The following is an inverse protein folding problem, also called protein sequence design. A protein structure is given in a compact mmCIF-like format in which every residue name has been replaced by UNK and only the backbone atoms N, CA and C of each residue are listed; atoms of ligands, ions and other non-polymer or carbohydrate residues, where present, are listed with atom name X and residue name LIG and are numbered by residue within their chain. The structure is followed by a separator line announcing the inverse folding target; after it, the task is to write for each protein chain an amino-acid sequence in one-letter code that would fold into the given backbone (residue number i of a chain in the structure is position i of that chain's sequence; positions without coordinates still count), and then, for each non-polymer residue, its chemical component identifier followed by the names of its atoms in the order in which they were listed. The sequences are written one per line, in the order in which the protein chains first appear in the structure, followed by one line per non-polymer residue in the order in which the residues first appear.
data_IF_544838728223
#
_entry.id   IF_544838728223
#
_cell.length_a   1.000
_cell.length_b   1.000
_cell.length_c   1.000
_cell.angle_alpha   90.00
_cell.angle_beta   90.00
_cell.angle_gamma   90.00
#
_symmetry.space_group_name_H-M   'P 1'
#
loop_
_entity.id
_entity.type
_entity.pdbx_description
1 polymer ?
#
# COMPACT_ATOMS: atom_id res chain seq x y z
N UNK A 1 -2.03 2.89 -8.19
CA UNK A 1 -2.09 2.46 -9.46
C UNK A 1 -3.30 1.79 -9.87
N UNK A 2 -3.80 3.00 -11.25
CA UNK A 2 -4.55 2.32 -12.28
C UNK A 2 -5.14 0.93 -12.51
N UNK A 3 -6.46 0.81 -13.23
CA UNK A 3 -7.18 0.31 -13.25
C UNK A 3 -6.51 -1.01 -14.17
N UNK A 4 -5.87 -0.32 -15.21
CA UNK A 4 -4.82 -1.14 -16.39
C UNK A 4 -3.57 -1.69 -15.89
N UNK A 5 -3.00 -1.14 -15.22
CA UNK A 5 -1.28 -1.62 -13.89
C UNK A 5 -1.85 -2.55 -13.16
N UNK A 6 -3.29 -2.57 -12.72
CA UNK A 6 -3.43 -4.19 -12.06
C UNK A 6 -3.53 -5.24 -13.12
N UNK A 7 -3.88 -5.12 -13.80
CA UNK A 7 -4.24 -5.91 -15.15
C UNK A 7 -2.89 -6.57 -15.43
N UNK A 8 -1.86 -5.37 -16.00
CA UNK A 8 -0.56 -5.54 -16.35
C UNK A 8 0.53 -6.14 -15.17
N UNK A 9 -0.05 -5.94 -13.76
CA UNK A 9 0.93 -6.38 -12.67
C UNK A 9 0.32 -7.83 -12.48
N UNK A 10 -0.87 -8.09 -12.76
CA UNK A 10 -1.42 -9.88 -12.64
C UNK A 10 -1.02 -10.72 -13.69
N UNK A 11 -0.69 -10.25 -15.03
CA UNK A 11 -0.28 -11.07 -15.78
C UNK A 11 1.21 -11.16 -15.43
N UNK A 12 1.89 -10.21 -15.12
CA UNK A 12 3.36 -10.39 -14.76
C UNK A 12 3.85 -10.93 -13.87
N UNK A 13 2.48 -11.04 -13.02
CA UNK A 13 3.02 -11.97 -12.06
C UNK A 13 2.36 -13.58 -12.15
N UNK A 14 1.67 -13.77 -13.23
CA UNK A 14 0.74 -14.69 -13.48
C UNK A 14 1.95 -15.72 -14.67
N UNK A 15 2.88 -14.91 -15.34
CA UNK A 15 4.06 -15.66 -16.03
C UNK A 15 4.76 -15.63 -15.49
N UNK A 16 5.16 -15.38 -14.25
CA UNK A 16 5.98 -15.96 -13.45
C UNK A 16 5.56 -17.23 -12.56
N UNK A 17 4.59 -18.05 -13.17
CA UNK A 17 4.11 -18.69 -12.09
C UNK A 17 3.33 -18.61 -11.04
N UNK A 18 2.96 -17.06 -10.70
CA UNK A 18 2.46 -16.69 -9.48
C UNK A 18 1.02 -16.48 -9.31
N UNK A 19 0.18 -17.43 -8.81
CA UNK A 19 -1.54 -17.14 -8.59
C UNK A 19 -1.74 -15.68 -7.83
N UNK A 20 -2.16 -14.63 -9.23
CA UNK A 20 -2.42 -13.29 -9.01
C UNK A 20 -4.18 -13.47 -9.42
N UNK A 21 -4.62 -12.40 -8.71
CA UNK A 21 -5.82 -11.88 -9.88
C UNK A 21 -6.13 -10.04 -9.29
N UNK A 22 -6.60 -10.36 -10.59
CA UNK A 22 -7.43 -8.42 -10.42
C UNK A 22 -8.37 -7.99 -9.73
N UNK A 23 -8.78 -6.91 -8.72
CA UNK A 23 -9.60 -6.12 -8.15
C UNK A 23 -9.79 -5.08 -8.28
N UNK A 24 -10.64 -4.23 -9.35
CA UNK A 24 -11.14 -2.46 -8.99
C UNK A 24 -12.21 -2.83 -9.29
N UNK A 25 -12.81 -0.99 -8.63
CA UNK A 25 -14.39 -1.04 -9.19
C UNK A 25 -15.15 -1.25 -10.41
N UNK A 26 -13.97 -1.06 -11.58
CA UNK A 26 -14.32 -1.51 -13.05
C UNK A 26 -15.32 -2.53 -13.20
N UNK A 27 -15.15 -3.75 -12.20
CA UNK A 27 -15.55 -5.26 -12.44
C UNK A 27 -16.63 -5.25 -11.92
N UNK A 28 -17.75 -6.40 -12.60
CA UNK A 28 -19.16 -6.83 -12.06
C UNK A 28 -18.88 -7.51 -10.98
N UNK A 29 -19.86 -7.09 -9.85
CA UNK A 29 -19.85 -7.86 -8.47
C UNK A 29 -20.17 -8.93 -8.06
N UNK A 30 -20.02 -9.81 -9.00
CA UNK A 30 -20.09 -11.41 -9.35
C UNK A 30 -18.48 -11.79 -9.74
N UNK A 31 -17.62 -11.07 -10.25
CA UNK A 31 -16.40 -11.27 -10.38
C UNK A 31 -15.61 -11.12 -9.07
N UNK A 32 -15.67 -9.61 -8.93
CA UNK A 32 -15.44 -9.46 -7.31
C UNK A 32 -15.33 -9.85 -6.44
N UNK A 33 -16.72 -10.33 -5.94
CA UNK A 33 -17.09 -11.15 -5.41
C UNK A 33 -16.47 -12.77 -5.23
N UNK A 34 -16.27 -13.22 -6.72
CA UNK A 34 -15.08 -15.00 -6.32
C UNK A 34 -13.49 -14.30 -5.99
N UNK A 35 -13.33 -13.20 -7.17
CA UNK A 35 -11.84 -13.06 -6.58
C UNK A 35 -11.87 -13.20 -4.70
N UNK A 36 -12.48 -12.36 -3.99
CA UNK A 36 -12.64 -12.13 -2.56
C UNK A 36 -12.00 -13.65 -2.13
N UNK A 37 -13.03 -14.40 -2.85
CA UNK A 37 -13.85 -15.96 -2.22
C UNK A 37 -12.19 -16.71 -2.56
N UNK A 38 -11.64 -16.30 -3.75
CA UNK A 38 -10.37 -17.73 -4.06
C UNK A 38 -9.31 -17.27 -2.78
N UNK A 39 -9.10 -15.57 -2.81
CA UNK A 39 -8.30 -15.06 -2.38
C UNK A 39 -8.22 -15.58 -0.93
N UNK A 40 -9.43 -15.33 -0.32
CA UNK A 40 -9.62 -15.60 1.15
C UNK A 40 -9.53 -17.05 1.38
N UNK A 41 -9.66 -17.90 0.48
CA UNK A 41 -9.95 -19.34 0.72
C UNK A 41 -8.58 -20.02 0.11
N UNK A 42 -7.31 -19.13 -0.10
CA UNK A 42 -6.36 -19.47 -1.26
C UNK A 42 -5.86 -19.95 -2.04
N UNK A 43 -7.09 -20.22 -3.09
CA UNK A 43 -7.21 -20.54 -4.57
C UNK A 43 -5.77 -19.53 -4.79
N UNK A 44 -5.84 -18.31 -4.75
CA UNK A 44 -5.09 -16.67 -5.28
C UNK A 44 -3.96 -16.46 -3.83
N UNK A 45 -3.03 -16.46 -4.20
CA UNK A 45 -1.83 -15.74 -3.25
C UNK A 45 -1.74 -14.47 -3.26
N UNK A 46 -2.41 -13.84 -4.62
CA UNK A 46 -2.10 -12.05 -4.83
C UNK A 46 -2.81 -11.53 -5.56
N UNK A 47 -3.73 -10.52 -4.73
CA UNK A 47 -4.67 -9.58 -5.55
C UNK A 47 -4.37 -8.47 -5.68
N UNK A 48 -4.45 -7.58 -6.77
CA UNK A 48 -3.45 -6.43 -7.35
C UNK A 48 -5.11 -5.45 -7.82
N UNK A 49 -5.15 -4.87 -6.29
CA UNK A 49 -6.30 -3.74 -6.66
C UNK A 49 -6.22 -2.28 -6.85
N UNK A 50 -7.01 -1.50 -7.08
CA UNK A 50 -6.96 -0.65 -6.88
C UNK A 50 -7.41 0.35 -5.49
N UNK A 51 -8.04 1.24 -4.84
CA UNK A 51 -8.50 1.83 -3.97
C UNK A 51 -10.13 1.76 -4.70
N UNK A 52 -10.61 0.83 -4.37
CA UNK A 52 -12.00 0.44 -4.57
C UNK A 52 -12.87 0.87 -3.22
N UNK A 53 -13.91 1.64 -3.21
CA UNK A 53 -14.96 2.25 -2.27
C UNK A 53 -15.66 0.66 -1.69
N UNK A 54 -15.50 0.11 -0.92
CA UNK A 54 -16.41 -0.86 -0.05
C UNK A 54 -15.67 -2.48 -0.02
N UNK A 55 -14.19 -2.43 -0.23
CA UNK A 55 -13.57 -3.95 -0.02
C UNK A 55 -13.04 -3.85 1.43
N UNK A 56 -13.96 -4.12 1.95
CA UNK A 56 -13.71 -5.10 3.51
C UNK A 56 -13.03 -6.05 3.28
N UNK A 57 -11.46 -6.01 3.06
CA UNK A 57 -10.47 -7.46 3.18
C UNK A 57 -10.46 -7.39 4.78
N UNK A 58 -11.01 -8.74 5.13
CA UNK A 58 -11.21 -9.11 6.31
C UNK A 58 -10.58 -10.73 6.89
N UNK A 59 -9.12 -10.33 5.91
CA UNK A 59 -7.97 -11.58 6.02
C UNK A 59 -7.03 -11.01 7.04
N UNK A 60 -7.59 -11.92 7.78
CA UNK A 60 -5.94 -11.28 9.38
C UNK A 60 -5.05 -12.03 9.17
N UNK A 61 -4.16 -12.83 8.36
CA UNK A 61 -3.38 -13.24 8.34
C UNK A 61 -2.42 -13.04 6.48
N UNK A 62 -2.92 -11.11 6.24
CA UNK A 62 -2.25 -10.82 5.24
C UNK A 62 -0.81 -10.53 5.09
N UNK A 63 0.52 -11.55 4.64
CA UNK A 63 2.07 -11.20 4.84
C UNK A 63 2.55 -9.73 4.34
N UNK A 64 1.76 -9.48 3.76
CA UNK A 64 2.40 -8.67 2.65
C UNK A 64 1.48 -7.45 2.15
N UNK A 65 1.38 -5.89 2.01
CA UNK A 65 1.01 -5.02 1.09
C UNK A 65 1.92 -4.47 0.43
N UNK A 66 1.80 -4.71 -0.81
CA UNK A 66 2.99 -3.96 -1.62
C UNK A 66 2.04 -2.58 -2.45
N UNK A 67 2.79 -1.39 -1.85
CA UNK A 67 1.77 -0.05 -2.94
C UNK A 67 2.68 -0.14 -4.10
N UNK A 68 2.08 0.05 -5.32
CA UNK A 68 2.45 -0.05 -6.95
C UNK A 68 3.11 1.19 -6.81
N UNK A 69 2.65 2.13 -6.29
CA UNK A 69 2.48 3.43 -6.55
C UNK A 69 2.52 4.05 -5.23
N UNK A 70 2.77 5.31 -4.79
CA UNK A 70 2.56 6.08 -4.07
C UNK A 70 1.11 6.48 -3.37
N UNK A 71 0.72 6.35 -2.19
CA UNK A 71 -0.78 6.93 -2.06
C UNK A 71 -1.18 7.81 -1.70
N UNK A 72 -2.13 8.56 -1.74
CA UNK A 72 -2.23 9.93 -2.19
C UNK A 72 -2.28 11.02 -0.66
N UNK A 73 -1.89 10.09 0.18
CA UNK A 73 -1.85 10.79 1.69
C UNK A 73 -1.36 10.02 2.51
N UNK A 74 -0.63 10.09 3.81
CA UNK A 74 -0.32 9.24 5.09
C UNK A 74 -1.48 8.51 5.46
N UNK A 75 -2.74 9.13 5.56
CA UNK A 75 -3.84 8.40 6.05
C UNK A 75 -4.14 7.14 4.88
N UNK A 76 -4.40 7.55 3.68
CA UNK A 76 -4.42 6.53 3.11
C UNK A 76 -3.82 5.25 3.06
N UNK A 77 -2.09 5.52 2.99
CA UNK A 77 -1.17 4.93 2.98
C UNK A 77 -1.74 4.03 4.60
N UNK A 78 -1.26 4.70 5.70
CA UNK A 78 -1.78 3.64 7.01
C UNK A 78 -2.75 3.19 6.87
N UNK A 79 -4.02 3.36 6.25
CA UNK A 79 -5.57 2.41 6.44
C UNK A 79 -5.07 1.19 5.27
N UNK A 80 -4.75 1.07 4.24
CA UNK A 80 -4.23 0.44 3.32
C UNK A 80 -2.97 -0.75 4.10
N UNK A 81 -2.18 0.00 4.25
CA UNK A 81 -1.09 -0.99 5.10
C UNK A 81 -1.38 -1.74 6.42
N UNK A 82 -2.19 -0.72 6.75
CA UNK A 82 -2.98 -2.04 8.18
C UNK A 82 -4.25 -2.75 7.72
N UNK A 83 -3.91 -3.30 6.62
CA UNK A 83 -4.34 -4.35 6.39
C UNK A 83 -3.77 -5.87 6.60
N UNK A 84 -2.09 -5.48 6.50
CA UNK A 84 -1.35 -6.64 7.00
C UNK A 84 -0.93 -6.64 8.39
N UNK A 85 -0.91 -8.28 8.20
CA UNK A 85 -0.25 -8.68 10.06
C UNK A 85 -1.97 -8.46 10.76
N UNK A 86 -2.61 -8.37 10.68
CA UNK A 86 -3.92 -8.75 11.72
C UNK A 86 -3.88 -9.52 12.74
N UNK A 87 -3.14 -10.91 12.64
CA UNK A 87 -3.10 -11.62 13.70
C UNK A 87 -2.10 -11.20 13.90
N UNK A 88 -1.07 -10.26 14.12
CA UNK A 88 -0.26 -9.86 14.82
C UNK A 88 1.38 -10.81 14.40
N UNK A 89 1.32 -11.59 13.23
CA UNK A 89 2.25 -12.27 12.93
C UNK A 89 3.23 -11.37 12.41
N UNK A 90 4.39 -11.19 12.03
CA UNK A 90 4.82 -10.36 11.09
C UNK A 90 4.65 -10.85 9.20
N UNK A 91 4.68 -8.90 9.40
CA UNK A 91 4.52 -8.80 8.05
C UNK A 91 4.82 -7.66 7.86
N UNK A 92 4.96 -7.45 5.94
CA UNK A 92 5.54 -6.60 5.68
C UNK A 92 4.88 -5.44 4.34
N UNK A 93 4.93 -4.10 4.60
CA UNK A 93 4.21 -3.02 4.39
C UNK A 93 5.48 -2.07 3.24
N UNK A 94 5.10 -2.13 1.96
CA UNK A 94 6.36 -1.70 0.92
C UNK A 94 5.82 -1.18 0.31
N UNK A 95 6.12 0.31 0.09
CA UNK A 95 5.79 1.26 -1.12
C UNK A 95 7.09 1.32 -1.89
N UNK A 96 6.44 1.32 -3.54
CA UNK A 96 7.18 1.48 -4.62
C UNK A 96 7.31 2.95 -4.94
N UNK A 97 8.03 3.52 -5.13
CA UNK A 97 8.35 5.07 -5.11
C UNK A 97 9.30 5.62 -6.36
N UNK A 98 8.42 6.19 -7.10
CA UNK A 98 9.25 7.33 -8.51
C UNK A 98 8.92 8.43 -8.12
N UNK A 99 9.58 9.59 -8.59
CA UNK A 99 9.20 10.67 -8.68
C UNK A 99 8.08 10.64 -9.68
N UNK A 100 7.90 9.86 -10.58
CA UNK A 100 6.97 10.05 -11.81
C UNK A 100 5.67 10.01 -11.34
N UNK A 101 5.74 8.83 -10.59
CA UNK A 101 4.22 8.53 -9.54
C UNK A 101 3.71 9.91 -9.00
N UNK A 102 4.72 10.53 -8.16
CA UNK A 102 4.09 11.95 -7.62
C UNK A 102 3.44 12.76 -8.92
N UNK A 103 4.94 13.23 -9.34
CA UNK A 103 4.12 13.90 -10.77
C UNK A 103 2.77 13.79 -11.17
N UNK A 104 2.74 12.42 -11.27
CA UNK A 104 0.79 12.23 -12.19
C UNK A 104 0.03 11.97 -10.99
N UNK A 105 0.34 11.82 -9.98
CA UNK A 105 -0.72 12.40 -9.08
C UNK A 105 -0.86 13.33 -8.99
N UNK A 106 -0.18 14.30 -8.30
CA UNK A 106 0.09 16.25 -8.77
C UNK A 106 -1.07 16.04 -9.65
N UNK A 107 -0.83 15.88 -10.67
CA UNK A 107 -1.64 16.27 -12.25
C UNK A 107 -2.90 16.39 -11.86
N UNK A 108 -3.46 14.94 -11.52
CA UNK A 108 -4.71 14.80 -11.41
C UNK A 108 -5.12 14.99 -9.73
N UNK A 109 -4.39 15.85 -9.20
CA UNK A 109 -5.27 16.72 -8.00
C UNK A 109 -4.82 18.06 -8.23
N UNK A 110 -4.65 18.35 -9.56
CA UNK A 110 -4.07 19.81 -9.58
C UNK A 110 -5.91 20.59 -9.25
N UNK A 111 -6.96 20.14 -9.95
CA UNK A 111 -7.93 20.89 -9.28
C UNK A 111 -8.43 20.48 -8.14
N UNK A 112 -7.83 20.14 -7.34
CA UNK A 112 -8.31 19.82 -6.14
C UNK A 112 -8.25 20.73 -4.60
N UNK A 113 -8.83 20.73 -3.54
CA UNK A 113 -8.29 22.04 -2.43
C UNK A 113 -6.72 22.21 -2.63
N UNK A 114 -6.32 23.17 -1.77
CA UNK A 114 -5.06 23.59 -0.74
C UNK A 114 -4.32 22.13 -0.13
N UNK A 115 -5.25 21.83 0.60
CA UNK A 115 -5.48 20.47 1.13
C UNK A 115 -4.96 19.07 1.06
N UNK A 116 -5.67 19.01 0.06
CA UNK A 116 -4.62 17.60 -0.50
C UNK A 116 -3.72 17.59 -1.34
N UNK A 117 -3.48 19.29 -1.95
CA UNK A 117 -1.48 18.77 -2.15
C UNK A 117 -0.95 18.84 -1.00
N UNK A 118 -1.47 19.56 -0.23
CA UNK A 118 -0.60 19.39 0.84
C UNK A 118 -0.14 17.75 1.34
N UNK A 119 -1.38 17.18 1.90
CA UNK A 119 -1.51 15.99 2.11
C UNK A 119 -0.31 15.01 1.23
N UNK A 120 -0.54 14.98 -0.11
CA UNK A 120 0.42 13.90 -1.19
C UNK A 120 1.48 14.82 -1.42
N UNK A 121 2.10 15.85 -1.18
CA UNK A 121 3.28 16.68 -0.76
C UNK A 121 3.57 15.90 0.95
N UNK A 122 3.31 15.51 1.73
CA UNK A 122 3.29 15.36 2.66
C UNK A 122 3.67 13.12 2.72
N UNK A 123 2.85 12.69 1.77
CA UNK A 123 3.42 11.17 1.48
C UNK A 123 4.28 11.34 0.49
N UNK A 124 4.95 12.14 -0.64
CA UNK A 124 6.17 12.38 -1.05
C UNK A 124 7.30 12.68 -0.05
N UNK A 125 7.38 13.37 0.70
CA UNK A 125 8.55 13.38 2.22
C UNK A 125 8.42 11.84 2.68
N UNK A 126 7.41 11.24 3.05
CA UNK A 126 7.62 10.00 3.65
C UNK A 126 7.67 9.52 2.98
N UNK A 127 7.88 8.90 1.92
CA UNK A 127 8.77 8.29 0.44
C UNK A 127 10.45 9.13 0.87
N UNK A 128 10.54 9.79 0.35
CA UNK A 128 11.65 10.28 0.30
C UNK A 128 12.47 10.03 2.01
N UNK A 129 11.98 9.92 2.91
CA UNK A 129 12.57 10.24 4.20
C UNK A 129 14.45 9.70 3.94
N UNK A 130 15.27 10.46 4.24
CA UNK A 130 16.35 10.19 4.30
C UNK A 130 16.79 9.41 5.13
N UNK A 131 16.53 10.07 6.58
CA UNK A 131 17.08 9.27 7.64
C UNK A 131 15.84 9.23 9.06
N UNK A 132 15.68 8.01 10.19
CA UNK A 132 14.78 8.38 10.78
C UNK A 132 13.49 7.24 10.91
N UNK A 133 12.98 6.84 11.61
CA UNK A 133 12.30 5.77 11.48
C UNK A 133 10.69 6.18 10.93
N UNK A 134 10.97 4.82 9.96
CA UNK A 134 9.35 5.34 8.98
C UNK A 134 8.03 5.49 9.92
N UNK A 135 8.20 4.44 11.33
CA UNK A 135 6.58 4.25 12.55
C UNK A 135 6.69 5.81 12.89
N UNK A 136 7.83 6.44 13.57
CA UNK A 136 7.83 7.67 13.68
C UNK A 136 7.10 8.43 12.98
N UNK A 137 7.78 8.85 12.25
CA UNK A 137 7.22 9.63 11.06
C UNK A 137 5.84 9.35 10.95
N UNK A 138 5.27 8.66 10.62
CA UNK A 138 3.93 8.22 10.45
C UNK A 138 3.47 8.16 11.78
N UNK A 139 3.67 8.03 12.91
CA UNK A 139 2.50 8.06 14.12
C UNK A 139 2.93 9.98 14.56
N UNK A 140 3.60 10.26 14.33
CA UNK A 140 4.06 11.98 14.44
C UNK A 140 2.83 12.97 13.28
N UNK A 141 3.12 12.20 12.44
CA UNK A 141 2.03 13.41 10.94
C UNK A 141 0.47 12.98 11.66
N UNK A 142 0.27 11.51 12.37
CA UNK A 142 -1.41 11.12 12.68
C UNK A 142 -1.97 11.76 14.27
N UNK A 143 -0.40 12.43 14.66
CA UNK A 143 -0.78 12.93 16.16
C UNK A 143 -1.02 11.68 16.83
N UNK A 144 -0.71 10.83 16.76
CA UNK A 144 -0.53 9.51 17.49
C UNK A 144 0.57 9.59 18.45
N UNK A 145 1.16 8.36 19.78
CA UNK A 145 1.62 8.27 20.69
C UNK A 145 2.99 8.38 19.98
N UNK A 146 4.11 8.39 20.15
CA UNK A 146 5.48 8.94 19.87
C UNK A 146 6.00 7.34 19.85
N UNK A 147 6.49 6.42 18.52
CA UNK A 147 7.07 5.50 19.15
C UNK A 147 7.93 5.49 18.73
N UNK A 148 9.70 4.09 19.48
CA UNK A 148 11.18 4.49 18.73
C UNK A 148 11.35 3.16 18.53
N UNK A 149 11.42 2.88 17.29
CA UNK A 149 11.78 1.48 16.39
C UNK A 149 12.94 0.82 17.43
N UNK A 150 13.86 1.92 17.76
CA UNK A 150 15.19 1.39 18.16
C UNK A 150 14.90 0.53 19.46
N UNK A 151 15.87 -0.89 18.73
CA UNK A 151 15.86 -2.10 19.54
C UNK A 151 14.29 -2.96 19.17
N UNK A 152 13.20 -2.39 18.24
CA UNK A 152 12.50 -3.40 18.42
C UNK A 152 12.82 -4.80 17.22
N UNK A 153 12.23 -6.12 17.32
CA UNK A 153 12.39 -6.90 16.97
C UNK A 153 11.89 -7.12 15.00
N UNK A 154 11.12 -6.02 14.91
CA UNK A 154 10.88 -5.68 13.29
C UNK A 154 10.69 -3.79 13.06
N UNK A 155 12.47 -3.57 12.85
CA UNK A 155 12.74 -2.56 12.66
C UNK A 155 12.09 -2.47 11.15
N UNK A 156 12.19 -1.16 10.76
CA UNK A 156 11.88 -0.27 9.31
C UNK A 156 13.10 -0.51 8.78
N UNK A 157 12.68 -0.18 7.20
CA UNK A 157 14.12 -0.18 6.38
C UNK A 157 14.70 1.21 6.45
N UNK A 158 14.76 1.98 7.59
CA UNK A 158 15.94 3.13 7.66
C UNK A 158 16.65 3.17 8.92
N UNK A 159 15.89 1.64 9.84
CA UNK A 159 16.97 1.58 10.84
C UNK A 159 17.63 0.36 10.64
N UNK A 160 17.68 -0.87 9.45
CA UNK A 160 17.68 -1.56 9.06
C UNK A 160 18.62 -0.71 8.00
N UNK A 161 20.21 -0.50 8.43
CA UNK A 161 20.90 -0.20 7.04
C UNK A 161 20.85 -1.17 5.95
N UNK A 162 20.08 -1.49 4.96
CA UNK A 162 20.65 -2.16 4.08
C UNK A 162 21.36 -1.33 2.78
N UNK A 163 22.84 -1.66 3.35
CA UNK A 163 23.79 -1.07 2.41
C UNK A 163 23.38 -2.52 1.27
N UNK A 164 23.12 -1.80 0.08
CA UNK A 164 23.17 -2.51 -1.33
C UNK A 164 24.11 -1.54 -1.94
#
# INVERSE_FOLDING_TARGET
MKTTECSEVSQFLESCNIKAAVYHAGMPYSQRAAVQKKWRDGEVHIVCATIASGMWIDKIDVRFVIHNTMSRSIESYYQESGRAGRDNLPAFCVVLYTLYDYFRMRRLMRYRNRADMERLNSMKHYCELKDGCRRETLLKHLQAISFKCKNDSQPCDKLLQFQI
#
